data_IF_310798890561
#
_entry.id   IF_310798890561
#
_cell.length_a   1.000
_cell.length_b   1.000
_cell.length_c   1.000
_cell.angle_alpha   90.00
_cell.angle_beta   90.00
_cell.angle_gamma   90.00
#
_symmetry.space_group_name_H-M   'P 1'
#
loop_
_entity.id
_entity.type
_entity.pdbx_description
1 polymer ?
#
# COMPACT_ATOMS: atom_id res chain seq x y z
N UNK A 1 -75.59 14.95 71.29
CA UNK A 1 -74.98 13.52 71.41
C UNK A 1 -74.86 13.02 70.05
N UNK A 2 -72.99 13.53 69.35
CA UNK A 2 -73.17 13.13 68.40
C UNK A 2 -71.43 12.04 67.89
N UNK A 3 -71.73 10.70 67.45
CA UNK A 3 -70.62 9.55 66.89
C UNK A 3 -70.23 10.15 66.00
N UNK A 4 -68.75 10.45 66.28
CA UNK A 4 -68.55 10.39 64.72
C UNK A 4 -67.68 8.86 64.75
N UNK A 5 -67.93 8.38 63.65
CA UNK A 5 -67.10 6.96 63.12
C UNK A 5 -66.22 7.65 62.50
N UNK A 6 -64.51 7.19 62.42
CA UNK A 6 -63.16 7.32 61.99
C UNK A 6 -63.51 6.14 61.22
N UNK A 7 -63.05 6.43 59.56
CA UNK A 7 -62.81 4.66 58.57
C UNK A 7 -61.30 4.76 58.93
N UNK A 8 -61.03 3.50 58.96
CA UNK A 8 -59.81 2.36 58.82
C UNK A 8 -59.42 2.44 57.68
N UNK A 9 -58.58 3.68 57.03
CA UNK A 9 -57.61 3.12 55.83
C UNK A 9 -56.94 1.89 55.72
N UNK A 10 -56.79 0.69 55.32
CA UNK A 10 -56.03 -0.27 55.11
C UNK A 10 -54.75 -0.15 53.66
N UNK A 11 -53.47 0.18 54.18
CA UNK A 11 -52.57 0.62 53.04
C UNK A 11 -52.42 -0.56 53.09
N UNK A 12 -52.54 -1.68 52.14
CA UNK A 12 -51.98 -2.24 51.61
C UNK A 12 -50.16 -2.30 50.42
N UNK A 13 -49.53 -2.43 51.54
CA UNK A 13 -48.25 -2.30 50.63
C UNK A 13 -47.40 -3.17 50.00
N UNK A 14 -48.04 -3.69 48.28
CA UNK A 14 -47.41 -3.99 47.35
C UNK A 14 -45.66 -4.06 47.30
N UNK A 15 -45.53 -4.82 48.01
CA UNK A 15 -44.23 -5.39 47.88
C UNK A 15 -43.18 -5.82 46.17
N UNK A 16 -43.18 -4.34 45.54
CA UNK A 16 -42.91 -4.71 43.94
C UNK A 16 -40.92 -5.60 44.23
N UNK A 17 -41.32 -6.75 43.91
CA UNK A 17 -40.24 -7.49 43.59
C UNK A 17 -39.31 -7.49 42.75
N UNK A 18 -38.34 -6.21 42.65
CA UNK A 18 -37.67 -5.87 41.86
C UNK A 18 -36.48 -7.42 41.37
N UNK A 19 -36.65 -8.26 40.47
CA UNK A 19 -36.62 -9.23 39.55
C UNK A 19 -35.00 -8.30 39.43
N UNK A 20 -33.71 -9.26 39.48
CA UNK A 20 -32.41 -9.00 38.79
C UNK A 20 -32.80 -8.33 37.64
N UNK A 21 -32.33 -6.98 37.38
CA UNK A 21 -32.22 -6.28 36.16
C UNK A 21 -31.01 -7.10 35.62
N UNK A 22 -31.67 -7.46 34.45
CA UNK A 22 -30.60 -8.38 33.62
C UNK A 22 -29.42 -7.25 33.06
N UNK A 23 -28.36 -7.20 33.31
CA UNK A 23 -27.20 -6.46 32.85
C UNK A 23 -27.70 -5.51 32.28
N UNK A 24 -27.33 -4.41 31.81
CA UNK A 24 -27.41 -3.39 30.68
C UNK A 24 -26.15 -4.03 29.62
N UNK A 25 -26.63 -3.69 28.42
CA UNK A 25 -25.76 -4.45 27.45
C UNK A 25 -24.57 -3.03 27.38
N UNK A 26 -23.60 -3.77 27.42
CA UNK A 26 -22.02 -2.90 27.92
C UNK A 26 -21.88 -1.80 26.46
N UNK A 27 -21.41 -1.44 26.46
CA UNK A 27 -21.38 -0.50 25.02
C UNK A 27 -20.34 -0.77 24.59
N UNK A 28 -20.29 -0.83 23.16
CA UNK A 28 -19.04 -1.30 22.35
C UNK A 28 -17.87 -0.54 22.28
N UNK A 29 -17.05 -1.28 22.69
CA UNK A 29 -15.83 -0.91 22.81
C UNK A 29 -14.94 0.13 21.89
N UNK A 30 -14.29 1.12 21.55
CA UNK A 30 -13.53 1.95 20.81
C UNK A 30 -12.34 1.96 19.89
N UNK A 31 -12.30 1.36 18.88
CA UNK A 31 -11.30 0.70 17.86
C UNK A 31 -11.23 2.04 17.08
N UNK A 32 -10.30 3.07 16.86
CA UNK A 32 -9.40 3.47 15.98
C UNK A 32 -8.52 2.99 15.13
N UNK A 33 -8.55 3.16 13.68
CA UNK A 33 -7.70 2.63 12.55
C UNK A 33 -7.28 3.37 11.63
N UNK A 34 -6.00 3.78 11.23
CA UNK A 34 -6.05 4.67 10.22
C UNK A 34 -5.66 4.05 9.15
N UNK A 35 -5.95 4.01 8.02
CA UNK A 35 -5.62 3.26 6.98
C UNK A 35 -5.02 4.27 5.83
N UNK A 36 -4.18 3.71 5.34
CA UNK A 36 -3.24 4.23 3.92
C UNK A 36 -3.76 4.72 3.14
N UNK A 37 -3.88 6.04 2.57
CA UNK A 37 -4.87 6.34 1.45
C UNK A 37 -4.03 6.67 0.00
N UNK A 38 -3.06 6.09 -0.19
CA UNK A 38 -2.75 5.75 -1.12
C UNK A 38 -3.24 4.69 -2.15
N UNK A 39 -4.57 4.23 -1.83
CA UNK A 39 -4.84 3.24 -2.79
C UNK A 39 -5.60 3.75 -3.54
N UNK A 40 -6.06 3.62 -4.58
CA UNK A 40 -7.02 4.14 -5.67
C UNK A 40 -8.74 4.32 -5.11
N UNK A 41 -8.66 5.28 -4.89
CA UNK A 41 -10.08 5.61 -4.26
C UNK A 41 -11.42 5.20 -5.51
N UNK A 42 -11.61 3.58 -5.96
CA UNK A 42 -12.31 3.25 -6.65
C UNK A 42 -14.31 3.60 -6.62
N UNK A 43 -14.55 4.35 -5.85
CA UNK A 43 -16.04 4.88 -5.56
C UNK A 43 -15.90 6.26 -6.13
N UNK A 44 -14.50 7.01 -5.58
CA UNK A 44 -14.39 8.20 -5.67
C UNK A 44 -15.40 9.17 -5.11
N UNK A 45 -15.34 8.63 -3.81
CA UNK A 45 -15.84 9.73 -2.60
C UNK A 45 -15.24 9.69 -1.83
N UNK A 46 -13.93 9.80 -1.65
CA UNK A 46 -12.76 10.39 -0.83
C UNK A 46 -13.01 8.86 0.21
N UNK A 47 -13.24 7.45 -0.21
CA UNK A 47 -13.01 6.13 0.56
C UNK A 47 -13.93 6.06 1.38
N UNK A 48 -15.47 6.42 1.09
CA UNK A 48 -16.49 7.08 1.89
C UNK A 48 -17.07 5.58 2.05
N UNK A 49 -17.25 5.05 1.59
CA UNK A 49 -18.11 4.27 0.84
C UNK A 49 -17.09 2.63 1.09
N UNK A 50 -15.77 2.28 0.77
CA UNK A 50 -14.69 1.92 1.50
C UNK A 50 -15.22 1.57 3.04
N UNK A 51 -14.86 2.69 3.73
CA UNK A 51 -14.68 3.03 4.96
C UNK A 51 -16.11 1.77 5.77
N UNK A 52 -17.37 2.69 4.91
CA UNK A 52 -18.92 1.85 5.47
C UNK A 52 -18.83 0.39 5.39
N UNK A 53 -18.09 -0.11 4.25
CA UNK A 53 -18.47 -1.59 4.03
C UNK A 53 -17.47 -1.88 4.75
N UNK A 54 -15.93 -1.86 5.11
CA UNK A 54 -15.43 -2.46 5.98
C UNK A 54 -15.78 -2.53 7.75
N UNK A 55 -16.13 -1.10 7.87
CA UNK A 55 -16.41 -0.90 9.52
C UNK A 55 -17.70 -2.03 9.40
N UNK A 56 -19.04 -2.08 9.01
CA UNK A 56 -19.99 -3.00 8.95
C UNK A 56 -19.73 -4.56 8.82
N UNK A 57 -18.42 -5.00 8.11
CA UNK A 57 -18.57 -6.36 7.60
C UNK A 57 -17.47 -6.58 9.31
N UNK A 58 -16.82 -5.68 9.49
CA UNK A 58 -16.22 -5.61 10.96
C UNK A 58 -16.87 -6.33 11.77
N UNK A 59 -17.74 -4.97 12.52
CA UNK A 59 -18.62 -4.88 13.66
C UNK A 59 -20.04 -6.08 13.31
N UNK A 60 -20.37 -6.66 12.16
CA UNK A 60 -20.87 -7.60 12.15
C UNK A 60 -20.23 -8.97 13.00
N UNK A 61 -18.95 -9.24 12.68
CA UNK A 61 -18.22 -10.40 13.36
C UNK A 61 -17.73 -10.11 14.78
N UNK A 62 -17.90 -8.99 15.03
CA UNK A 62 -17.16 -8.27 16.52
C UNK A 62 -18.04 -7.10 17.02
N UNK A 63 -19.28 -7.45 17.25
CA UNK A 63 -20.51 -6.25 17.75
C UNK A 63 -20.62 -5.81 18.98
N UNK A 64 -19.30 -6.12 19.86
CA UNK A 64 -18.33 -5.55 20.97
C UNK A 64 -17.72 -4.29 20.62
N UNK A 65 -17.23 -4.22 19.72
CA UNK A 65 -16.28 -3.34 19.55
C UNK A 65 -17.09 -2.42 18.32
N UNK A 66 -16.53 -0.71 18.72
CA UNK A 66 -17.22 0.31 17.75
C UNK A 66 -15.85 0.67 16.34
N UNK A 67 -15.33 -0.02 15.09
CA UNK A 67 -14.63 0.29 14.68
C UNK A 67 -14.51 1.86 14.22
N UNK A 68 -13.96 2.93 14.05
CA UNK A 68 -13.26 4.01 13.51
C UNK A 68 -12.23 4.32 12.40
N UNK A 69 -12.78 3.98 11.21
CA UNK A 69 -11.45 3.85 10.16
C UNK A 69 -11.09 5.06 9.46
N UNK A 70 -9.99 5.48 9.59
CA UNK A 70 -9.85 6.93 8.60
C UNK A 70 -9.04 6.71 7.88
N UNK A 71 -9.67 7.33 6.73
CA UNK A 71 -8.84 7.45 5.32
C UNK A 71 -8.65 9.19 4.86
N UNK A 72 -7.37 9.64 5.39
CA UNK A 72 -7.07 11.48 5.19
C UNK A 72 -5.42 11.39 4.29
N UNK A 73 -5.89 11.88 3.27
CA UNK A 73 -4.72 12.26 2.49
C UNK A 73 -3.77 13.19 2.95
N UNK A 74 -4.59 13.98 3.65
CA UNK A 74 -3.71 15.09 4.42
C UNK A 74 -2.59 14.29 5.26
N UNK A 75 -2.72 13.30 5.81
CA UNK A 75 -2.21 13.00 7.27
C UNK A 75 -0.39 12.50 6.68
N UNK A 76 0.44 13.13 6.87
CA UNK A 76 1.96 12.78 6.50
C UNK A 76 2.35 11.71 7.18
N UNK A 77 2.03 10.28 6.70
CA UNK A 77 2.43 9.13 7.29
C UNK A 77 3.89 8.58 7.25
N UNK A 78 4.47 9.99 6.94
CA UNK A 78 6.58 9.69 6.87
C UNK A 78 7.02 10.80 8.10
N UNK A 79 6.05 11.68 8.76
CA UNK A 79 6.36 12.59 9.40
C UNK A 79 6.44 12.03 11.04
N UNK A 80 7.64 11.35 11.12
CA UNK A 80 8.40 11.05 12.52
C UNK A 80 8.69 12.12 13.03
N UNK A 81 8.67 13.32 13.10
CA UNK A 81 9.32 14.72 13.87
C UNK A 81 8.25 14.19 15.40
N UNK A 82 8.46 15.58 16.61
CA UNK A 82 7.98 15.39 17.37
C UNK A 82 6.83 16.55 17.27
N UNK A 83 5.79 15.77 17.68
CA UNK A 83 4.42 16.66 17.43
C UNK A 83 3.93 16.14 16.22
N UNK A 84 4.40 15.85 15.23
CA UNK A 84 4.44 15.45 13.58
C UNK A 84 3.34 14.40 13.69
N UNK A 85 2.66 13.80 12.59
CA UNK A 85 1.68 13.50 12.66
C UNK A 85 1.49 11.88 12.76
N UNK A 86 2.82 10.92 12.79
CA UNK A 86 2.99 9.28 13.32
C UNK A 86 3.40 9.73 14.88
N UNK A 87 3.60 10.91 15.34
CA UNK A 87 4.02 10.98 17.29
C UNK A 87 2.43 11.29 17.44
N UNK A 88 1.44 11.92 16.99
CA UNK A 88 0.21 12.34 17.28
C UNK A 88 -0.16 10.28 17.27
N UNK A 89 -0.02 9.62 16.59
CA UNK A 89 -0.85 8.80 15.99
C UNK A 89 -0.33 7.56 16.82
N UNK A 90 0.84 7.39 17.29
CA UNK A 90 1.59 6.00 17.87
C UNK A 90 2.08 6.54 18.94
N UNK A 91 2.99 8.15 19.09
CA UNK A 91 3.53 8.34 20.22
C UNK A 91 2.95 8.89 21.40
N UNK A 92 1.94 9.17 21.63
CA UNK A 92 0.87 10.07 22.36
C UNK A 92 -0.53 8.91 22.77
N UNK A 93 -0.47 8.72 24.08
CA UNK A 93 -1.47 7.77 24.73
C UNK A 93 -3.17 8.41 24.07
N UNK A 94 -3.37 9.58 25.02
CA UNK A 94 -5.03 9.63 24.36
C UNK A 94 -5.19 10.32 23.35
N UNK A 95 -6.64 9.71 22.57
CA UNK A 95 -6.68 9.92 21.10
C UNK A 95 -6.17 9.18 20.12
N UNK A 96 -4.99 8.30 20.56
CA UNK A 96 -3.79 7.91 19.47
C UNK A 96 -5.16 6.61 18.82
N UNK A 97 -4.56 6.47 17.92
CA UNK A 97 -5.02 5.67 16.76
C UNK A 97 -4.35 3.94 17.18
N UNK A 98 -4.96 2.46 17.37
CA UNK A 98 -4.44 1.72 17.90
C UNK A 98 -3.93 0.86 16.85
N UNK A 99 -4.43 1.11 15.54
CA UNK A 99 -3.72 0.51 14.01
C UNK A 99 -3.07 1.70 13.38
N UNK A 100 -2.40 1.34 12.46
CA UNK A 100 -1.72 2.44 11.70
C UNK A 100 -1.53 1.67 10.77
N UNK A 101 -1.85 1.73 9.76
CA UNK A 101 -1.62 1.49 8.35
C UNK A 101 -0.33 2.24 7.97
N UNK A 102 1.27 1.36 7.34
CA UNK A 102 2.29 2.05 6.94
C UNK A 102 2.66 1.48 5.92
N UNK A 103 3.93 2.47 5.06
CA UNK A 103 4.72 2.12 4.52
C UNK A 103 6.29 1.48 5.36
N UNK A 104 6.83 0.36 5.14
CA UNK A 104 7.84 -0.19 5.95
C UNK A 104 8.94 0.34 6.13
N UNK A 105 9.34 1.53 4.74
CA UNK A 105 10.01 2.32 4.84
C UNK A 105 10.70 2.73 6.15
N UNK A 106 9.85 3.58 7.46
CA UNK A 106 9.91 3.71 7.96
C UNK A 106 9.66 2.77 10.02
N UNK A 107 9.73 1.31 9.26
CA UNK A 107 9.34 0.55 10.18
C UNK A 107 10.32 0.62 11.36
N UNK A 108 12.18 0.56 10.43
CA UNK A 108 13.07 0.68 12.14
C UNK A 108 13.06 1.94 12.43
N UNK A 109 11.98 3.22 11.68
CA UNK A 109 12.21 4.33 12.82
C UNK A 109 11.30 4.11 13.92
N UNK A 110 10.22 3.60 13.57
CA UNK A 110 9.19 3.29 14.31
C UNK A 110 9.37 2.46 15.55
N UNK A 111 10.55 1.37 15.58
CA UNK A 111 10.56 0.82 16.62
C UNK A 111 11.67 0.69 17.27
N UNK A 112 12.60 1.71 16.60
CA UNK A 112 13.27 2.40 17.49
C UNK A 112 13.23 3.57 18.29
N UNK A 113 11.60 4.59 18.26
CA UNK A 113 11.20 5.11 18.85
C UNK A 113 10.33 4.18 20.20
N UNK A 114 9.93 3.16 19.65
CA UNK A 114 9.68 2.49 20.70
C UNK A 114 7.45 2.42 21.02
N UNK A 115 7.26 2.81 19.52
CA UNK A 115 5.91 3.60 19.14
C UNK A 115 4.79 2.34 18.72
N UNK A 116 5.80 1.55 18.13
CA UNK A 116 4.64 -0.12 17.74
C UNK A 116 5.78 -0.99 18.86
N UNK A 117 4.25 -2.21 19.08
CA UNK A 117 4.15 -2.93 19.55
C UNK A 117 4.39 -4.32 18.45
N UNK A 118 5.46 -5.43 18.96
CA UNK A 118 5.41 -6.53 18.24
C UNK A 118 3.95 -7.15 18.09
N UNK A 119 4.23 -8.19 16.47
CA UNK A 119 2.52 -9.17 16.21
C UNK A 119 3.68 -10.30 16.17
N UNK A 120 2.89 -11.31 16.11
CA UNK A 120 2.94 -12.46 15.66
C UNK A 120 2.31 -12.38 14.05
N UNK A 121 3.58 -13.39 13.48
CA UNK A 121 3.09 -13.46 12.10
C UNK A 121 3.23 -15.26 11.92
N UNK A 122 1.99 -15.94 11.30
CA UNK A 122 2.15 -17.39 10.88
C UNK A 122 3.32 -17.31 9.53
N UNK A 123 4.69 -17.54 9.41
CA UNK A 123 5.14 -17.83 8.57
C UNK A 123 4.94 -18.34 7.57
N UNK A 124 5.42 -17.62 6.36
CA UNK A 124 4.63 -18.51 4.62
C UNK A 124 3.46 -17.91 4.32
N UNK A 125 2.82 -17.48 5.28
CA UNK A 125 1.25 -16.69 4.93
C UNK A 125 1.38 -15.37 4.17
N UNK A 126 2.08 -14.57 4.17
CA UNK A 126 2.92 -13.91 3.39
C UNK A 126 3.48 -14.02 2.74
N UNK A 127 4.16 -13.09 1.67
CA UNK A 127 5.21 -13.21 0.45
C UNK A 127 6.70 -12.97 1.48
N UNK A 128 7.47 -13.64 0.79
CA UNK A 128 9.02 -13.44 1.80
C UNK A 128 9.55 -12.28 1.59
N UNK A 129 9.35 -11.27 0.81
CA UNK A 129 10.16 -9.88 0.61
C UNK A 129 9.13 -9.48 1.73
N UNK A 130 7.83 -9.26 2.09
CA UNK A 130 6.76 -8.86 3.06
C UNK A 130 7.21 -8.84 4.18
N UNK A 131 7.01 -10.35 4.59
CA UNK A 131 7.93 -10.66 6.20
C UNK A 131 8.78 -9.92 6.65
N UNK A 132 10.16 -10.31 5.34
CA UNK A 132 11.88 -9.46 5.77
C UNK A 132 11.33 -8.14 6.10
N UNK A 133 10.58 -7.36 5.52
CA UNK A 133 10.32 -5.89 5.52
C UNK A 133 9.57 -5.24 6.59
N UNK A 134 8.92 -6.27 7.57
CA UNK A 134 8.05 -5.69 8.82
C UNK A 134 9.01 -6.57 10.21
N UNK A 135 10.38 -7.52 9.58
CA UNK A 135 10.62 -7.83 10.45
C UNK A 135 12.37 -6.91 11.01
N UNK A 136 12.01 -6.62 12.32
CA UNK A 136 13.30 -6.36 13.15
C UNK A 136 13.96 -6.87 13.86
N UNK A 137 15.51 -6.82 13.62
CA UNK A 137 16.08 -8.35 14.76
C UNK A 137 15.80 -9.03 14.96
N UNK A 138 14.66 -10.14 13.87
CA UNK A 138 14.52 -11.19 14.00
C UNK A 138 12.81 -11.30 14.28
N UNK A 139 12.40 -10.38 15.07
CA UNK A 139 11.05 -9.91 15.59
C UNK A 139 10.13 -9.37 14.06
N UNK A 140 8.96 -9.39 14.31
CA UNK A 140 8.15 -8.80 13.31
C UNK A 140 6.91 -7.69 14.26
N UNK A 141 6.77 -6.51 13.28
CA UNK A 141 6.25 -5.33 14.14
C UNK A 141 5.33 -5.18 13.26
N UNK A 142 4.87 -5.54 12.18
CA UNK A 142 3.52 -4.96 11.43
C UNK A 142 2.65 -6.69 11.00
N UNK A 143 1.65 -6.25 10.56
CA UNK A 143 0.65 -6.89 9.81
C UNK A 143 0.62 -6.64 8.27
N UNK A 144 1.22 -7.23 7.15
CA UNK A 144 1.71 -7.01 5.43
C UNK A 144 -0.08 -7.38 4.68
N UNK A 145 -0.08 -6.08 4.30
CA UNK A 145 -0.95 -5.77 3.45
C UNK A 145 -1.13 -5.98 2.41
N UNK A 146 -0.14 -4.50 1.40
CA UNK A 146 0.12 -4.50 0.28
C UNK A 146 1.37 -4.35 -0.05
N UNK A 147 1.53 -5.00 -1.29
CA UNK A 147 2.82 -4.81 -2.07
C UNK A 147 2.69 -3.63 -2.63
N UNK A 148 3.85 -2.68 -3.18
CA UNK A 148 4.25 -2.11 -4.61
C UNK A 148 5.33 -1.82 -5.10
N UNK A 149 5.43 -2.25 -6.35
CA UNK A 149 6.57 -2.12 -7.33
C UNK A 149 6.19 -1.55 -8.91
N UNK A 150 7.83 -0.86 -8.86
CA UNK A 150 7.61 -0.29 -10.58
C UNK A 150 7.76 -1.37 -11.22
N UNK A 151 7.13 -1.41 -12.62
CA UNK A 151 6.56 -2.28 -13.80
C UNK A 151 7.03 -1.50 -14.99
N UNK A 152 6.69 -2.42 -15.94
CA UNK A 152 6.54 -2.05 -17.30
C UNK A 152 5.28 -2.23 -18.04
N UNK A 153 4.49 -1.49 -18.03
CA UNK A 153 3.28 -1.93 -18.76
C UNK A 153 3.32 -1.65 -20.33
N UNK A 154 2.93 -2.82 -21.36
CA UNK A 154 2.91 -2.11 -22.81
C UNK A 154 2.12 -3.27 -23.58
N UNK A 155 1.92 -2.62 -24.94
CA UNK A 155 0.87 -3.52 -24.85
C UNK A 155 1.30 -4.30 -26.44
N UNK A 156 2.32 -5.04 -26.12
CA UNK A 156 3.55 -6.22 -26.72
C UNK A 156 3.36 -7.54 -25.88
N UNK A 157 3.05 -8.76 -26.57
CA UNK A 157 2.99 -9.61 -26.19
C UNK A 157 4.67 -10.26 -26.35
N UNK A 158 5.42 -9.12 -26.76
CA UNK A 158 7.22 -9.90 -26.83
C UNK A 158 7.78 -9.18 -25.49
N UNK A 159 6.91 -8.43 -24.74
CA UNK A 159 7.42 -7.92 -23.51
C UNK A 159 7.88 -8.81 -22.55
N UNK A 160 7.86 -9.52 -21.78
CA UNK A 160 8.30 -10.51 -21.34
C UNK A 160 9.65 -11.33 -21.74
N UNK A 161 9.92 -11.37 -22.52
CA UNK A 161 11.52 -11.68 -23.47
C UNK A 161 12.53 -10.65 -23.57
N UNK A 162 12.06 -9.38 -22.54
CA UNK A 162 13.21 -8.73 -22.21
C UNK A 162 13.89 -8.81 -20.86
N UNK A 163 15.26 -8.40 -21.07
CA UNK A 163 16.00 -9.44 -20.19
C UNK A 163 16.94 -8.19 -19.93
N UNK A 164 17.28 -6.91 -20.14
CA UNK A 164 18.08 -5.68 -20.03
C UNK A 164 17.47 -4.33 -20.48
N UNK A 165 17.76 -3.28 -19.83
CA UNK A 165 17.45 -2.21 -20.22
C UNK A 165 17.39 -2.16 -21.65
N UNK A 166 18.20 -2.51 -22.29
CA UNK A 166 18.39 -2.16 -24.14
C UNK A 166 17.13 -3.28 -24.93
N UNK A 167 17.23 -4.21 -24.30
CA UNK A 167 16.10 -5.35 -24.75
C UNK A 167 14.75 -4.54 -24.86
N UNK A 168 14.12 -4.27 -23.78
CA UNK A 168 13.24 -3.74 -23.04
C UNK A 168 12.88 -2.45 -24.09
N UNK A 169 14.01 -1.55 -24.11
CA UNK A 169 13.45 -0.31 -24.86
C UNK A 169 13.39 -0.88 -26.75
N UNK A 170 14.29 -1.37 -27.06
CA UNK A 170 13.92 -2.25 -28.56
C UNK A 170 12.33 -2.76 -28.49
N UNK A 171 12.10 -3.62 -28.00
CA UNK A 171 10.69 -3.94 -27.81
C UNK A 171 9.65 -3.11 -27.86
N UNK A 172 9.61 -2.15 -26.97
CA UNK A 172 8.92 -0.86 -27.13
C UNK A 172 9.21 -0.29 -27.83
N UNK A 173 10.26 0.45 -28.42
CA UNK A 173 10.25 0.65 -30.03
C UNK A 173 9.90 0.30 -31.36
N UNK A 174 9.58 -1.54 -31.24
CA UNK A 174 9.00 -2.20 -31.97
C UNK A 174 7.54 -2.27 -32.35
N UNK A 175 6.78 -1.69 -31.08
CA UNK A 175 5.70 -1.53 -31.05
C UNK A 175 4.88 -1.08 -31.88
N UNK A 176 5.12 0.20 -31.84
CA UNK A 176 4.53 1.30 -32.94
C UNK A 176 5.33 2.11 -33.07
N UNK A 177 6.74 2.07 -34.29
CA UNK A 177 8.10 3.02 -34.07
C UNK A 177 7.16 4.61 -34.63
N UNK A 178 8.37 5.15 -34.11
CA UNK A 178 7.39 6.79 -34.20
C UNK A 178 7.08 6.92 -32.86
N UNK A 179 6.19 6.30 -32.19
CA UNK A 179 5.98 6.59 -30.87
C UNK A 179 6.97 6.24 -29.83
N UNK A 180 6.74 7.37 -29.03
CA UNK A 180 7.58 7.37 -27.74
C UNK A 180 7.76 5.96 -26.65
N UNK A 181 8.94 5.04 -26.84
CA UNK A 181 8.71 3.83 -26.49
C UNK A 181 8.46 3.40 -25.22
N UNK A 182 8.63 4.92 -24.16
CA UNK A 182 8.02 4.77 -22.56
C UNK A 182 8.13 5.76 -22.66
N UNK A 183 7.04 6.55 -21.36
CA UNK A 183 6.79 7.13 -20.31
C UNK A 183 6.88 6.68 -19.15
N UNK A 184 7.04 7.61 -18.19
CA UNK A 184 7.40 7.42 -17.10
C UNK A 184 7.76 8.85 -15.94
N UNK A 185 7.25 9.00 -14.76
CA UNK A 185 7.56 9.73 -13.72
C UNK A 185 9.07 9.91 -12.96
N UNK A 186 10.11 10.46 -14.03
CA UNK A 186 11.30 10.50 -13.48
C UNK A 186 12.17 12.29 -12.77
N UNK A 187 10.83 12.46 -13.14
CA UNK A 187 11.12 14.39 -12.29
C UNK A 187 10.67 14.07 -10.63
N UNK A 188 10.21 12.75 -10.02
CA UNK A 188 9.61 12.76 -8.54
C UNK A 188 10.74 12.10 -7.69
N UNK A 189 10.74 13.01 -6.50
CA UNK A 189 11.56 12.25 -5.32
C UNK A 189 11.20 11.03 -5.36
N UNK A 190 10.21 10.76 -5.44
CA UNK A 190 9.90 9.15 -5.06
C UNK A 190 10.61 8.14 -6.06
N UNK A 191 9.88 8.34 -7.57
CA UNK A 191 9.65 7.80 -8.28
C UNK A 191 11.45 7.42 -8.71
N UNK A 192 12.50 8.39 -8.95
CA UNK A 192 13.43 8.40 -9.84
C UNK A 192 14.14 7.87 -8.92
N UNK A 193 14.38 7.64 -7.20
CA UNK A 193 15.12 7.25 -6.60
C UNK A 193 14.62 5.75 -6.94
N UNK A 194 13.44 5.87 -6.43
CA UNK A 194 12.71 3.94 -6.82
C UNK A 194 13.49 2.97 -7.59
N UNK A 195 13.40 3.65 -9.02
CA UNK A 195 13.45 3.42 -10.06
C UNK A 195 15.43 2.86 -10.10
N UNK A 196 15.78 3.78 -9.89
CA UNK A 196 17.56 3.77 -9.40
C UNK A 196 17.95 2.61 -8.30
N UNK A 197 17.20 2.18 -7.47
CA UNK A 197 17.23 1.20 -6.38
C UNK A 197 17.07 0.07 -6.89
N UNK A 198 15.68 -0.07 -7.67
CA UNK A 198 15.92 -1.57 -8.98
C UNK A 198 16.90 -1.85 -9.47
N UNK A 199 17.52 -0.41 -9.88
CA UNK A 199 18.56 -1.16 -10.97
C UNK A 199 19.56 -1.56 -10.18
N UNK A 200 20.25 -0.56 -9.16
CA UNK A 200 21.14 -1.54 -7.96
C UNK A 200 21.04 -2.08 -7.43
N UNK A 201 19.62 -3.15 -7.20
CA UNK A 201 19.54 -4.36 -6.58
C UNK A 201 19.34 -5.00 -7.83
N UNK A 202 19.69 -4.76 -9.41
CA UNK A 202 19.37 -6.28 -10.71
C UNK A 202 21.34 -6.15 -10.78
N UNK A 203 22.20 -5.49 -10.38
CA UNK A 203 23.42 -4.95 -10.71
C UNK A 203 24.34 -5.60 -9.80
N UNK A 204 23.72 -5.24 -8.61
CA UNK A 204 24.08 -6.35 -7.08
C UNK A 204 23.34 -7.19 -6.48
N UNK A 205 23.14 -8.35 -6.87
CA UNK A 205 22.14 -9.36 -6.08
C UNK A 205 22.66 -9.81 -4.91
N UNK A 206 23.40 -9.73 -4.14
CA UNK A 206 23.96 -10.11 -3.20
C UNK A 206 24.34 -8.97 -2.11
N UNK A 207 24.24 -7.60 -2.88
CA UNK A 207 23.96 -6.76 -1.61
C UNK A 207 23.19 -6.08 -0.94
N UNK A 208 23.18 -5.46 0.18
CA UNK A 208 22.04 -4.77 0.80
C UNK A 208 21.60 -3.93 0.33
N UNK A 209 20.03 -3.63 0.10
CA UNK A 209 19.47 -2.49 -0.43
C UNK A 209 19.56 -1.04 0.09
N UNK A 210 20.04 -1.30 1.25
CA UNK A 210 20.30 0.15 2.18
C UNK A 210 21.67 0.57 1.40
N UNK A 211 22.77 0.02 0.95
CA UNK A 211 23.65 0.65 0.20
C UNK A 211 23.41 1.42 -0.51
N UNK A 212 22.51 1.63 -1.66
CA UNK A 212 21.94 1.69 -2.59
C UNK A 212 21.33 4.06 -2.27
N UNK A 213 21.26 3.72 -0.64
CA UNK A 213 20.58 4.88 -0.64
C UNK A 213 21.89 6.54 -0.14
N UNK A 214 23.01 5.90 -0.73
CA UNK A 214 24.31 6.18 -0.13
C UNK A 214 25.41 7.26 -1.41
N UNK A 215 25.77 8.04 -1.03
CA UNK A 215 26.33 9.22 -2.28
C UNK A 215 27.97 8.31 -2.20
N UNK A 216 28.56 8.55 -3.11
CA UNK A 216 28.50 8.36 -4.72
C UNK A 216 27.73 7.27 -5.25
N UNK A 217 26.98 7.61 -6.09
CA UNK A 217 25.89 6.58 -7.32
C UNK A 217 26.79 5.52 -7.36
N UNK A 218 26.27 4.47 -7.53
CA UNK A 218 26.90 3.59 -8.16
C UNK A 218 26.90 3.85 -9.92
N UNK A 219 27.87 3.53 -10.30
CA UNK A 219 28.20 3.98 -11.93
C UNK A 219 27.29 2.23 -12.72
N UNK A 220 27.74 1.41 -12.19
CA UNK A 220 26.65 -0.02 -13.11
C UNK A 220 25.85 0.20 -12.71
N UNK A 221 24.84 0.63 -11.83
CA UNK A 221 23.63 1.13 -11.59
C UNK A 221 22.88 1.67 -12.76
N UNK A 222 23.33 3.05 -12.66
CA UNK A 222 23.36 3.99 -13.06
C UNK A 222 23.86 4.12 -14.88
N UNK A 223 24.33 3.08 -15.26
CA UNK A 223 24.75 2.92 -16.96
C UNK A 223 23.32 1.65 -17.14
N UNK A 224 23.15 1.07 -16.28
CA UNK A 224 21.65 0.03 -16.67
C UNK A 224 20.47 0.77 -16.67
N UNK A 225 20.30 1.72 -15.83
CA UNK A 225 19.16 2.58 -16.13
C UNK A 225 19.17 3.92 -16.92
N UNK A 226 20.46 4.16 -17.09
CA UNK A 226 20.20 5.31 -18.15
C UNK A 226 19.62 5.38 -19.53
N UNK A 227 19.56 4.37 -20.19
CA UNK A 227 19.32 3.98 -21.60
C UNK A 227 17.65 3.91 -21.65
N UNK A 228 16.64 3.11 -20.15
CA UNK A 228 15.57 2.97 -20.22
C UNK A 228 15.14 4.50 -19.61
N UNK A 229 15.57 5.36 -18.89
CA UNK A 229 15.68 7.00 -19.38
C UNK A 229 15.73 7.46 -20.43
N UNK A 230 16.49 7.70 -21.16
CA UNK A 230 17.00 7.80 -22.83
C UNK A 230 15.97 7.61 -23.58
N UNK A 231 14.74 6.30 -23.24
CA UNK A 231 13.84 5.54 -24.28
C UNK A 231 12.71 6.77 -24.04
N UNK A 232 12.47 7.23 -23.03
CA UNK A 232 11.79 8.62 -22.97
C UNK A 232 11.33 9.70 -24.34
N UNK A 233 12.67 9.78 -24.31
CA UNK A 233 13.08 10.76 -25.80
C UNK A 233 12.56 10.45 -27.10
N UNK A 234 12.08 11.74 -27.92
CA UNK A 234 11.61 11.38 -29.38
C UNK A 234 12.61 12.17 -29.92
N UNK A 235 12.99 13.39 -29.41
CA UNK A 235 13.92 14.51 -29.98
C UNK A 235 15.37 14.28 -29.15
N UNK A 236 16.84 15.00 -29.95
CA UNK A 236 17.67 14.94 -29.25
C UNK A 236 17.65 15.99 -28.28
N UNK A 237 17.95 15.98 -27.13
CA UNK A 237 18.36 16.94 -25.73
C UNK A 237 16.76 16.84 -25.02
N UNK A 238 15.52 16.31 -25.47
CA UNK A 238 13.90 16.50 -24.85
C UNK A 238 13.71 15.28 -24.35
N UNK A 239 13.87 14.83 -23.14
CA UNK A 239 13.36 13.96 -22.20
C UNK A 239 11.71 14.57 -21.16
N UNK A 240 10.59 14.01 -21.62
CA UNK A 240 9.47 14.43 -20.96
C UNK A 240 9.42 13.67 -19.45
N UNK A 241 10.36 12.61 -19.38
CA UNK A 241 10.07 11.69 -17.98
C UNK A 241 11.08 12.39 -16.70
N UNK A 242 11.92 13.21 -17.60
CA UNK A 242 13.26 14.42 -16.57
C UNK A 242 12.80 15.86 -16.72
N UNK A 243 11.89 16.00 -17.31
CA UNK A 243 11.86 17.36 -18.05
C UNK A 243 10.59 18.06 -17.17
N UNK A 244 9.99 17.87 -16.07
CA UNK A 244 8.90 17.79 -15.76
C UNK A 244 7.62 17.88 -16.37
N UNK A 245 7.27 17.52 -17.84
CA UNK A 245 6.07 17.39 -19.00
C UNK A 245 5.33 15.95 -18.08
N UNK A 246 6.06 14.62 -17.61
CA UNK A 246 5.03 13.61 -16.47
C UNK A 246 5.83 13.53 -15.07
N UNK A 247 5.92 15.26 -14.85
CA UNK A 247 5.81 15.97 -13.09
C UNK A 247 4.47 14.75 -12.26
N UNK A 248 3.58 13.87 -12.64
CA UNK A 248 2.92 13.02 -11.94
C UNK A 248 3.05 12.30 -12.59
N UNK A 249 2.02 11.05 -11.53
CA UNK A 249 1.98 9.44 -12.65
C UNK A 249 0.69 9.69 -13.24
N UNK A 250 -0.35 10.98 -13.12
CA UNK A 250 -1.11 10.68 -13.48
C UNK A 250 -0.76 11.46 -15.45
N UNK A 251 -0.06 11.93 -16.07
CA UNK A 251 0.40 12.37 -17.15
C UNK A 251 1.18 11.22 -17.99
N UNK A 252 1.56 10.56 -16.99
CA UNK A 252 2.46 9.49 -17.78
C UNK A 252 1.49 8.45 -18.13
N UNK A 253 0.85 8.16 -17.28
CA UNK A 253 -0.58 6.87 -17.38
C UNK A 253 -1.53 7.51 -18.16
N UNK A 254 -1.79 8.37 -18.35
CA UNK A 254 -2.99 9.04 -19.28
C UNK A 254 -1.98 8.89 -20.61
N UNK A 255 -0.63 9.15 -21.12
CA UNK A 255 -0.29 9.27 -22.43
C UNK A 255 -0.14 8.24 -22.80
N UNK A 256 -0.10 6.54 -22.00
CA UNK A 256 -0.25 5.57 -22.33
C UNK A 256 -1.38 5.13 -23.02
N UNK A 257 -2.49 5.14 -21.66
CA UNK A 257 -4.05 5.03 -21.96
C UNK A 257 -3.89 5.26 -23.55
N UNK A 258 -3.98 6.76 -23.61
CA UNK A 258 -4.23 7.47 -24.80
C UNK A 258 -3.68 6.87 -26.02
N UNK A 259 -2.45 6.19 -25.86
CA UNK A 259 -1.97 5.72 -26.99
C UNK A 259 -0.54 6.55 -27.71
N UNK A 260 -0.09 7.71 -26.93
CA UNK A 260 1.02 8.69 -27.07
C UNK A 260 2.56 7.99 -26.74
N UNK A 261 1.90 6.85 -26.13
CA UNK A 261 3.65 5.87 -25.72
C UNK A 261 3.22 4.55 -25.96
N UNK A 262 4.28 3.54 -25.88
CA UNK A 262 3.70 2.54 -26.11
C UNK A 262 4.33 1.38 -24.90
N UNK A 263 4.89 2.05 -23.78
CA UNK A 263 4.92 1.33 -23.12
C UNK A 263 4.59 2.37 -21.18
N UNK A 264 4.12 1.82 -20.61
CA UNK A 264 3.91 3.09 -19.02
C UNK A 264 4.96 2.50 -17.90
N UNK A 265 5.83 2.82 -17.37
CA UNK A 265 6.60 2.35 -15.97
C UNK A 265 6.19 3.11 -14.95
N UNK A 266 5.36 2.53 -13.95
CA UNK A 266 4.74 3.19 -12.98
C UNK A 266 4.44 2.09 -12.00
N UNK A 267 3.96 2.53 -10.82
CA UNK A 267 3.56 1.74 -9.71
C UNK A 267 2.47 0.61 -10.11
N UNK A 268 2.42 -0.45 -9.77
CA UNK A 268 1.49 -1.53 -9.64
C UNK A 268 -0.12 -1.14 -9.91
N UNK A 269 -0.47 -0.24 -8.96
CA UNK A 269 -1.57 0.46 -9.10
C UNK A 269 -2.16 1.45 -9.45
N UNK A 270 -1.17 1.81 -10.39
CA UNK A 270 -1.65 2.45 -11.53
C UNK A 270 -1.95 1.81 -12.81
N UNK A 271 -2.09 0.85 -12.76
CA UNK A 271 -3.03 0.21 -13.99
C UNK A 271 -4.63 0.70 -13.86
N UNK A 272 -5.14 0.90 -12.36
CA UNK A 272 -6.58 1.05 -12.29
C UNK A 272 -7.19 2.77 -12.68
N UNK A 273 -5.62 3.42 -12.93
CA UNK A 273 -6.00 5.04 -13.82
C UNK A 273 -5.70 4.82 -15.20
N UNK A 274 -5.09 4.31 -15.44
CA UNK A 274 -5.10 3.67 -17.31
C UNK A 274 -5.91 2.94 -17.72
N UNK A 275 -6.46 2.23 -17.14
CA UNK A 275 -8.05 1.38 -17.15
C UNK A 275 -9.07 2.02 -17.05
N UNK A 276 -9.21 2.74 -16.28
CA UNK A 276 -9.75 3.93 -15.83
C UNK A 276 -10.55 5.13 -16.83
N UNK A 277 -9.02 5.90 -17.28
CA UNK A 277 -9.03 6.41 -18.81
C UNK A 277 -9.21 5.91 -19.83
N UNK A 278 -9.07 4.64 -20.17
CA UNK A 278 -9.29 4.07 -21.40
C UNK A 278 -9.88 2.69 -20.94
N UNK A 279 -11.05 2.94 -20.84
CA UNK A 279 -11.88 1.13 -20.68
C UNK A 279 -11.93 0.27 -21.78
N UNK A 280 -11.86 0.73 -22.90
CA UNK A 280 -11.86 -0.11 -24.02
C UNK A 280 -10.14 -0.77 -24.22
N UNK A 281 -9.42 -0.49 -23.78
CA UNK A 281 -7.65 -0.78 -23.85
C UNK A 281 -7.54 -2.26 -23.56
N UNK A 282 -7.13 -3.05 -24.49
CA UNK A 282 -6.90 -4.48 -23.83
C UNK A 282 -5.89 -4.57 -22.54
N UNK A 283 -5.97 -5.62 -21.48
CA UNK A 283 -4.73 -6.12 -20.85
C UNK A 283 -3.63 -5.91 -21.12
N UNK A 284 -2.82 -4.80 -20.95
CA UNK A 284 -1.59 -4.57 -20.88
C UNK A 284 -0.40 -6.21 -20.79
N UNK A 285 0.20 -6.47 -21.22
CA UNK A 285 1.78 -7.15 -20.46
C UNK A 285 1.97 -6.40 -19.58
N UNK A 286 2.93 -7.27 -18.12
CA UNK A 286 3.29 -6.48 -17.56
C UNK A 286 4.81 -7.19 -16.87
N UNK A 287 5.80 -6.61 -16.97
CA UNK A 287 6.90 -6.98 -16.28
C UNK A 287 7.69 -6.13 -15.12
N UNK A 288 8.19 -7.14 -13.55
CA UNK A 288 9.59 -6.02 -13.24
C UNK A 288 10.47 -5.30 -14.30
N UNK A 289 10.86 -4.15 -13.87
CA UNK A 289 12.16 -3.78 -14.92
C UNK A 289 13.12 -4.40 -14.71
N UNK A 290 14.12 -5.23 -16.30
CA UNK A 290 15.26 -5.98 -16.06
C UNK A 290 15.99 -4.83 -16.60
N UNK A 291 16.91 -4.42 -15.49
CA UNK A 291 17.84 -3.11 -15.28
C UNK A 291 18.80 -3.72 -14.88
N UNK A 292 19.79 -5.22 -15.20
CA UNK A 292 20.63 -5.57 -14.97
C UNK A 292 20.92 -7.43 -15.42
N UNK A 293 21.60 -8.04 -14.09
CA UNK A 293 21.84 -8.99 -14.27
C UNK A 293 20.53 -9.82 -13.47
N UNK A 294 19.58 -9.47 -13.51
CA UNK A 294 18.52 -9.58 -12.50
C UNK A 294 16.84 -9.39 -12.70
N UNK A 295 15.96 -10.26 -12.43
CA UNK A 295 14.73 -9.08 -13.23
C UNK A 295 14.29 -8.99 -11.58
N UNK A 296 14.36 -9.31 -10.33
CA UNK A 296 13.95 -9.14 -9.27
C UNK A 296 13.55 -8.13 -8.63
N UNK A 297 12.18 -8.05 -8.66
CA UNK A 297 11.70 -6.54 -8.39
C UNK A 297 11.85 -6.03 -6.78
N UNK A 298 12.85 -4.68 -6.53
CA UNK A 298 12.38 -4.21 -5.43
C UNK A 298 10.91 -4.10 -5.16
N UNK A 299 10.40 -4.02 -3.54
CA UNK A 299 8.85 -3.92 -3.35
C UNK A 299 8.82 -2.84 -2.42
N UNK A 300 8.13 -1.96 -2.25
CA UNK A 300 7.38 -1.47 -1.33
C UNK A 300 6.40 -2.16 -0.16
N UNK A 301 6.42 -2.33 1.16
CA UNK A 301 5.66 -3.07 1.40
C UNK A 301 4.91 -2.48 2.27
N UNK A 302 3.36 -2.32 2.41
CA UNK A 302 2.42 -1.91 3.25
C UNK A 302 1.94 -2.59 4.82
N UNK A 303 2.09 -2.54 5.86
CA UNK A 303 1.77 -2.65 6.92
C UNK A 303 1.09 -2.05 8.20
N UNK A 304 0.15 -3.06 9.01
CA UNK A 304 -1.13 -2.31 10.00
C UNK A 304 0.08 -2.92 10.75
N UNK A 305 0.67 -1.73 11.78
CA UNK A 305 1.27 -1.38 13.03
C UNK A 305 0.38 -1.32 14.09
N UNK A 306 0.71 -2.04 15.42
CA UNK A 306 -0.02 -1.62 16.56
C UNK A 306 0.52 -0.78 17.37
N UNK A 307 -0.20 0.15 18.43
CA UNK A 307 0.29 1.15 18.70
C UNK A 307 1.02 0.60 20.35
N UNK A 308 2.02 1.06 20.48
CA UNK A 308 3.00 0.06 21.84
C UNK A 308 2.30 0.48 23.09
N UNK A 309 1.31 1.61 23.13
CA UNK A 309 0.45 1.71 24.58
C UNK A 309 -0.71 0.90 24.25
N UNK A 310 -1.47 0.32 23.51
CA UNK A 310 -2.48 -0.08 23.59
C UNK A 310 -2.27 -1.92 23.56
N UNK A 311 -2.57 -1.85 25.34
CA UNK A 311 -2.34 -3.15 25.71
C UNK A 311 -3.37 -3.61 26.43
N UNK A 312 -3.96 -4.94 26.65
CA UNK A 312 -4.73 -5.66 27.42
C UNK A 312 -5.78 -6.01 25.92
N UNK A 313 -7.13 -5.69 26.48
CA UNK A 313 -8.77 -5.59 25.80
C UNK A 313 -8.27 -4.97 24.48
N UNK A 314 -7.26 -3.73 24.68
CA UNK A 314 -7.26 -2.76 23.30
C UNK A 314 -6.48 -3.56 22.71
N UNK A 315 -5.17 -4.35 22.71
CA UNK A 315 -4.33 -5.14 22.43
C UNK A 315 -5.08 -6.74 21.77
N UNK A 316 -5.96 -6.77 22.34
CA UNK A 316 -7.24 -8.21 22.15
C UNK A 316 -7.71 -7.35 20.62
N UNK A 317 -8.26 -6.31 20.86
CA UNK A 317 -9.66 -5.43 20.02
C UNK A 317 -8.61 -5.55 18.31
N UNK A 318 -7.39 -4.82 18.39
CA UNK A 318 -6.29 -4.47 17.48
C UNK A 318 -6.39 -5.58 16.72
N UNK A 319 -5.78 -6.73 17.22
CA UNK A 319 -5.45 -7.89 16.88
C UNK A 319 -6.76 -7.97 15.77
N UNK A 320 -7.79 -8.47 16.52
CA UNK A 320 -8.82 -8.71 16.14
C UNK A 320 -9.58 -8.34 14.92
N UNK A 321 -9.45 -6.46 14.46
CA UNK A 321 -8.90 -6.13 13.28
C UNK A 321 -7.67 -6.58 11.99
N UNK A 322 -6.63 -6.45 12.94
CA UNK A 322 -5.72 -7.17 11.90
C UNK A 322 -5.68 -8.66 11.35
N UNK A 323 -6.54 -9.41 12.10
CA UNK A 323 -6.85 -10.51 11.76
C UNK A 323 -8.57 -10.36 10.61
N UNK A 324 -9.08 -9.62 11.08
CA UNK A 324 -10.36 -9.35 9.80
C UNK A 324 -9.48 -8.73 8.55
N UNK A 325 -8.43 -8.15 8.47
CA UNK A 325 -7.56 -7.40 7.11
C UNK A 325 -6.67 -8.28 6.71
N UNK A 326 -6.43 -9.67 7.29
CA UNK A 326 -5.92 -10.84 6.65
C UNK A 326 -6.68 -11.50 5.62
N UNK A 327 -8.45 -11.49 5.97
CA UNK A 327 -8.87 -12.47 5.48
C UNK A 327 -8.93 -12.33 4.02
N UNK A 328 -9.09 -13.18 3.42
CA UNK A 328 -8.76 -13.07 1.63
C UNK A 328 -10.24 -12.34 1.29
N UNK A 329 -11.23 -13.04 1.66
CA UNK A 329 -12.73 -12.14 1.10
C UNK A 329 -12.46 -10.58 1.57
N UNK A 330 -11.85 -10.34 2.49
CA UNK A 330 -11.52 -8.62 2.72
C UNK A 330 -10.60 -8.06 1.66
N UNK A 331 -9.84 -9.12 1.37
CA UNK A 331 -8.57 -8.39 0.59
C UNK A 331 -9.24 -8.33 -0.46
N UNK A 332 -10.46 -9.19 -1.39
CA UNK A 332 -10.86 -9.26 -2.27
C UNK A 332 -11.64 -8.28 -2.63
N UNK A 333 -12.28 -7.79 -1.64
CA UNK A 333 -13.30 -7.05 -1.51
C UNK A 333 -12.79 -5.81 -1.96
N UNK A 334 -11.74 -5.29 -1.17
CA UNK A 334 -10.62 -3.93 -1.61
C UNK A 334 -9.97 -4.38 -2.90
N UNK A 335 -9.28 -5.02 -3.10
CA UNK A 335 -8.58 -5.67 -4.40
C UNK A 335 -9.66 -5.31 -6.32
N UNK A 336 -10.59 -6.16 -6.36
CA UNK A 336 -11.72 -6.13 -6.89
C UNK A 336 -12.79 -5.02 -6.89
N UNK A 337 -12.50 -3.90 -6.19
CA UNK A 337 -13.59 -2.71 -5.88
C UNK A 337 -14.80 -2.98 -5.64
N UNK A 338 -15.04 -3.55 -4.55
CA UNK A 338 -16.33 -4.25 -4.85
C UNK A 338 -17.35 -3.53 -3.58
N UNK A 339 -16.30 -2.51 -3.01
CA UNK A 339 -17.43 -0.76 -2.41
C UNK A 339 -17.59 -0.14 -3.74
N UNK A 340 -17.48 0.16 -4.72
CA UNK A 340 -17.38 0.60 -6.22
C UNK A 340 -19.26 -0.16 -6.65
N UNK A 341 -19.45 1.05 -7.85
CA UNK A 341 -20.89 0.14 -9.00
C UNK A 341 -20.22 -0.94 -9.34
N UNK A 342 -20.66 -2.10 -9.46
CA UNK A 342 -20.56 -2.96 -10.19
C UNK A 342 -20.16 -2.88 -11.81
N UNK A 343 -18.76 -3.22 -12.01
CA UNK A 343 -17.94 -3.35 -12.79
C UNK A 343 -16.91 -2.20 -13.22
N UNK A 344 -16.51 -1.41 -11.38
CA UNK A 344 -15.43 -0.50 -11.83
C UNK A 344 -13.84 -1.76 -11.73
N UNK A 345 -13.46 -0.74 -12.38
CA UNK A 345 -12.04 -1.38 -12.50
C UNK A 345 -11.32 -2.00 -11.32
N UNK A 346 -10.68 -2.96 -11.26
CA UNK A 346 -9.89 -3.61 -10.09
C UNK A 346 -9.03 -2.51 -9.66
N UNK A 347 -8.58 -2.31 -8.30
CA UNK A 347 -7.94 -1.66 -7.92
C UNK A 347 -6.20 -1.78 -8.47
N UNK A 348 -5.58 -3.12 -8.42
CA UNK A 348 -4.51 -3.99 -9.47
C UNK A 348 -3.75 -3.58 -7.92
N UNK A 349 -4.13 -3.70 -7.03
CA UNK A 349 -2.91 -4.04 -5.57
C UNK A 349 -2.74 -4.98 -5.46
N UNK A 350 -1.20 -4.60 -5.37
CA UNK A 350 -0.35 -6.45 -5.21
C UNK A 350 -0.77 -7.03 -3.48
N UNK A 351 -1.06 -8.02 -3.12
CA UNK A 351 -1.37 -8.27 -1.86
C UNK A 351 -0.36 -8.65 -1.19
N UNK A 352 0.09 -8.87 -0.23
CA UNK A 352 1.06 -9.54 0.88
C UNK A 352 0.90 -10.56 1.05
N UNK A 353 -0.51 -11.55 1.00
CA UNK A 353 -1.02 -12.29 1.33
C UNK A 353 -0.63 -13.61 0.72
N UNK A 354 0.15 -14.74 0.14
CA UNK A 354 -0.01 -15.49 -0.45
C UNK A 354 -1.08 -15.94 -0.98
N UNK A 355 -2.13 -16.26 0.03
CA UNK A 355 -3.62 -17.18 -0.09
C UNK A 355 -4.07 -16.60 -1.15
N UNK A 356 -4.28 -14.98 -1.12
CA UNK A 356 -5.18 -13.91 -2.47
C UNK A 356 -4.61 -14.65 -2.87
N UNK A 357 -4.22 -14.72 -3.97
CA UNK A 357 -3.60 -15.31 -5.56
C UNK A 357 -4.10 -17.02 -5.98
N UNK A 358 -4.28 -17.41 -4.56
CA UNK A 358 -5.17 -19.03 -4.93
C UNK A 358 -6.23 -19.15 -4.85
N UNK A 359 -7.15 -18.07 -4.50
CA UNK A 359 -8.30 -18.35 -4.47
C UNK A 359 -9.40 -17.37 -5.03
N UNK A 360 -10.12 -17.21 -5.48
CA UNK A 360 -11.04 -16.63 -6.41
C UNK A 360 -11.48 -15.57 -5.58
N UNK A 361 -11.77 -13.93 -6.25
CA UNK A 361 -11.51 -14.24 -7.91
C UNK A 361 -10.00 -13.94 -8.44
N UNK A 362 -9.28 -13.68 -7.50
CA UNK A 362 -7.67 -13.16 -8.04
C UNK A 362 -6.88 -14.21 -8.96
N UNK A 363 -7.58 -15.72 -8.33
CA UNK A 363 -6.90 -16.96 -9.22
C UNK A 363 -7.34 -16.97 -10.79
N UNK A 364 -8.30 -16.51 -10.99
CA UNK A 364 -9.10 -16.22 -12.35
C UNK A 364 -8.67 -15.61 -13.08
N UNK A 365 -8.08 -14.64 -12.26
CA UNK A 365 -8.01 -12.70 -12.89
C UNK A 365 -6.22 -12.25 -14.07
N UNK A 366 -6.39 -12.67 -15.16
CA UNK A 366 -4.99 -12.70 -15.77
C UNK A 366 -4.18 -12.24 -15.09
N UNK A 367 -4.18 -10.50 -14.33
CA UNK A 367 -3.42 -9.78 -14.39
C UNK A 367 -2.58 -9.84 -12.74
N UNK A 368 -3.64 -10.33 -12.08
CA UNK A 368 -2.73 -10.79 -10.87
C UNK A 368 -2.20 -12.18 -10.83
N UNK A 369 -2.64 -13.00 -11.72
CA UNK A 369 -1.60 -14.15 -11.97
C UNK A 369 -0.38 -14.17 -12.58
N UNK A 370 -0.16 -12.54 -13.49
CA UNK A 370 1.27 -11.96 -13.49
C UNK A 370 1.47 -11.75 -12.59
N UNK A 371 0.96 -10.69 -11.52
CA UNK A 371 1.87 -10.37 -10.60
C UNK A 371 2.08 -11.36 -9.80
N UNK A 372 1.35 -12.53 -9.63
CA UNK A 372 2.60 -13.66 -8.73
C UNK A 372 3.19 -14.29 -9.22
N UNK A 373 3.68 -14.16 -10.48
CA UNK A 373 4.51 -14.93 -11.21
C UNK A 373 6.18 -13.81 -10.86
N UNK A 374 5.96 -12.72 -10.90
CA UNK A 374 6.67 -11.71 -10.92
C UNK A 374 7.48 -11.36 -9.24
N UNK A 375 6.55 -11.52 -8.28
CA UNK A 375 6.96 -11.58 -7.17
C UNK A 375 7.17 -12.67 -6.55
N UNK A 376 7.95 -13.51 -6.99
CA UNK A 376 8.46 -15.16 -6.72
C UNK A 376 10.23 -14.32 -6.04
N UNK A 377 10.68 -13.60 -6.75
CA UNK A 377 12.23 -12.64 -6.69
C UNK A 377 11.78 -11.55 -5.82
N UNK A 378 11.30 -11.01 -5.31
CA UNK A 378 11.14 -9.70 -4.69
C UNK A 378 11.71 -9.74 -3.66
N UNK A 379 12.64 -8.35 -3.43
CA UNK A 379 13.14 -7.86 -2.30
C UNK A 379 12.36 -6.50 -2.14
N UNK A 380 12.51 -6.58 -0.33
CA UNK A 380 11.80 -5.39 0.37
C UNK A 380 12.40 -3.97 0.17
N UNK A 381 12.13 -3.05 -0.10
CA UNK A 381 13.18 -1.61 0.41
C UNK A 381 13.85 -1.49 1.49
N UNK A 382 14.52 -0.87 1.81
CA UNK A 382 15.23 -1.19 3.18
C UNK A 382 13.96 -0.16 3.96
N UNK A 383 14.39 -0.64 5.13
CA UNK A 383 12.77 -0.37 6.35
C UNK A 383 13.24 0.98 7.19
N UNK A 384 14.27 1.72 7.15
CA UNK A 384 14.49 2.80 7.21
C UNK A 384 15.58 3.50 6.17
N UNK A 385 15.22 5.05 6.35
CA UNK A 385 16.88 5.94 5.58
C UNK A 385 16.02 6.27 4.37
N UNK A 386 15.83 5.62 3.64
CA UNK A 386 14.95 6.06 2.50
C UNK A 386 14.54 7.47 2.15
N UNK A 387 13.21 7.79 3.15
CA UNK A 387 12.69 8.85 2.73
C UNK A 387 13.52 10.14 3.45
N UNK A 388 14.47 9.77 3.83
CA UNK A 388 15.34 10.70 4.39
C UNK A 388 16.20 11.22 3.65
N UNK A 389 16.80 9.84 3.11
CA UNK A 389 17.67 10.20 1.55
C UNK A 389 17.25 10.36 -0.03
N UNK A 390 15.96 10.17 -0.27
CA UNK A 390 14.97 9.87 -1.38
C UNK A 390 15.72 11.38 -2.39
N UNK A 391 15.47 13.04 -1.45
CA UNK A 391 15.97 14.17 -2.07
C UNK A 391 16.91 14.39 -2.63
N UNK A 392 18.03 13.43 -1.91
CA UNK A 392 19.60 13.76 -2.06
C UNK A 392 19.90 12.91 -3.57
N UNK A 393 19.20 12.12 -3.21
CA UNK A 393 19.30 10.92 -4.10
C UNK A 393 18.80 11.21 -5.39
N UNK A 394 17.46 11.72 -5.98
CA UNK A 394 16.75 12.00 -6.70
C UNK A 394 17.40 13.68 -7.43
N UNK A 395 18.68 14.59 -6.84
CA UNK A 395 19.13 15.29 -7.51
C UNK A 395 20.13 14.95 -7.89
N UNK A 396 21.14 13.94 -7.56
CA UNK A 396 22.70 13.39 -7.85
C UNK A 396 21.97 12.53 -9.45
N UNK A 397 21.00 12.12 -9.24
CA UNK A 397 20.28 11.24 -10.48
C UNK A 397 20.19 12.24 -11.67
N UNK A 398 19.66 13.39 -11.26
CA UNK A 398 18.66 14.61 -12.53
C UNK A 398 20.22 14.93 -12.99
N UNK A 399 21.24 14.99 -12.44
CA UNK A 399 22.45 15.44 -12.70
C UNK A 399 23.45 14.79 -13.15
N UNK A 400 23.04 13.26 -12.88
CA UNK A 400 23.97 12.69 -13.41
C UNK A 400 22.97 11.96 -15.27
N UNK A 401 22.13 11.94 -14.96
CA UNK A 401 21.39 11.81 -15.89
C UNK A 401 20.90 12.46 -17.62
N UNK A 402 21.38 14.24 -17.16
CA UNK A 402 21.35 15.37 -18.27
C UNK A 402 23.04 15.09 -19.01
#
# INVERSE_FOLDING_TARGET
>A
MQWRVLPLVLALSLGACSGPSDPEPEAPRPLKVVLFPYIPDSAGDGFASLKQRLEADFERAHSDIDVDIVFDANLDLYDLDEGGTLNQLLGQGAGAAQVVEIDTLIMGDLVSKGWVQPVALEAGAAHPAAEEAVSIAGQSYGVPTYLCSYVVYANSPHLSSATDGDSLVQILTDVAPGLRPLAANYSGSWTLPSSYLDAWADTNPTGVLSQALSLPLDASALDSFEDVVKSCELEAGVNPCLDGTFADNAKAEEAFAAGQANGFMGYTERLFFVRKANPGMALPEVISVPLGTGSEPAVFVDALVLNAQCTGTCAEDARAFTDFMKDPAVRSLIAFSEDAPQGTTPRYLLQASRAFYEQEPARGDPMYQKYARFLSGARPYPNQGFPQNRKALQAALVDALK
#
